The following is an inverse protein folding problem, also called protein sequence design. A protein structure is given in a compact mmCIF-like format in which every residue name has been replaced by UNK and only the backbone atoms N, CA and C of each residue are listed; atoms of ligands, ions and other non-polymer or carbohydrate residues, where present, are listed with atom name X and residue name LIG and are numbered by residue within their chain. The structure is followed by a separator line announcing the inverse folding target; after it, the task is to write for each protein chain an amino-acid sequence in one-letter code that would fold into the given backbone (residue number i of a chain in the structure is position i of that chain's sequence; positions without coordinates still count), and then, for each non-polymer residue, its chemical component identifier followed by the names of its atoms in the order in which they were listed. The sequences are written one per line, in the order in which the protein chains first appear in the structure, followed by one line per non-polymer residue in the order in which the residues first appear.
data_IF_330100596129
#
_entry.id   IF_330100596129
#
_cell.length_a   1.000
_cell.length_b   1.000
_cell.length_c   1.000
_cell.angle_alpha   90.00
_cell.angle_beta   90.00
_cell.angle_gamma   90.00
#
_symmetry.space_group_name_H-M   'P 1'
#
loop_
_entity.id
_entity.type
_entity.pdbx_description
1 polymer ?
#
# COMPACT_ATOMS: atom_id res chain seq x y z
N UNK A 1 -19.47 -12.20 8.17
CA UNK A 1 -18.82 -12.71 6.87
C UNK A 1 -17.99 -13.66 6.84
N UNK A 2 -16.19 -13.94 7.16
CA UNK A 2 -15.76 -14.83 7.90
C UNK A 2 -16.20 -16.29 8.03
N UNK A 3 -17.09 -16.12 8.92
CA UNK A 3 -17.92 -17.31 9.78
C UNK A 3 -18.84 -17.78 8.61
N UNK A 4 -19.66 -17.01 7.55
CA UNK A 4 -20.71 -17.37 6.44
C UNK A 4 -19.61 -17.73 5.42
N UNK A 5 -18.21 -17.21 5.25
CA UNK A 5 -17.89 -17.55 4.23
C UNK A 5 -17.23 -19.13 4.35
N UNK A 6 -16.68 -19.47 5.89
CA UNK A 6 -16.25 -20.83 6.74
C UNK A 6 -17.50 -21.67 6.61
N UNK A 7 -18.49 -21.29 6.84
CA UNK A 7 -20.05 -22.23 6.47
C UNK A 7 -19.74 -22.66 5.09
N UNK A 8 -19.99 -21.44 3.92
CA UNK A 8 -19.99 -21.80 2.48
C UNK A 8 -18.58 -22.51 2.43
N UNK A 9 -17.69 -22.73 2.74
CA UNK A 9 -16.89 -23.55 2.60
C UNK A 9 -16.48 -24.53 2.76
N UNK A 10 -17.30 -25.13 4.31
CA UNK A 10 -17.84 -26.47 4.45
C UNK A 10 -18.92 -27.07 3.81
N UNK A 11 -19.77 -26.60 3.36
CA UNK A 11 -20.67 -26.77 3.17
C UNK A 11 -20.06 -27.16 1.63
N UNK A 12 -19.34 -27.36 0.89
CA UNK A 12 -18.86 -27.72 0.03
C UNK A 12 -17.33 -28.31 -0.11
N UNK A 13 -17.09 -28.88 1.09
CA UNK A 13 -16.17 -30.03 1.34
C UNK A 13 -14.43 -28.94 1.02
N UNK A 14 -14.67 -27.49 1.31
CA UNK A 14 -13.49 -26.72 0.76
C UNK A 14 -12.93 -26.67 1.88
N UNK A 15 -12.75 -26.90 3.09
CA UNK A 15 -12.72 -26.42 4.58
C UNK A 15 -10.89 -26.71 4.78
N UNK A 16 -10.05 -26.36 4.44
CA UNK A 16 -7.99 -26.46 4.99
C UNK A 16 -8.10 -26.11 6.09
N UNK A 17 -9.00 -25.25 6.90
CA UNK A 17 -8.48 -25.21 8.07
C UNK A 17 -7.76 -23.67 8.34
N UNK A 18 -8.16 -22.11 8.53
CA UNK A 18 -7.65 -21.38 8.44
C UNK A 18 -6.91 -20.73 7.85
N UNK A 19 -6.71 -20.83 6.42
CA UNK A 19 -5.95 -20.50 5.51
C UNK A 19 -6.09 -19.68 4.20
N UNK A 20 -7.25 -20.30 3.64
CA UNK A 20 -7.94 -20.13 2.17
C UNK A 20 -8.98 -18.38 2.12
N UNK A 21 -9.46 -18.42 3.04
CA UNK A 21 -10.61 -17.09 2.98
C UNK A 21 -10.00 -16.42 1.62
N UNK A 22 -9.20 -15.16 1.93
CA UNK A 22 -8.57 -14.64 0.58
C UNK A 22 -7.99 -15.23 -0.56
N UNK A 23 -7.87 -16.65 -0.84
CA UNK A 23 -6.83 -17.20 -2.07
C UNK A 23 -7.54 -17.88 -3.13
N UNK A 24 -9.26 -18.10 -2.67
CA UNK A 24 -10.06 -18.58 -3.46
C UNK A 24 -10.22 -18.42 -5.03
N UNK A 25 -9.81 -19.40 -5.79
CA UNK A 25 -10.00 -19.09 -7.46
C UNK A 25 -10.55 -20.05 -8.02
N UNK A 26 -11.19 -19.88 -9.20
CA UNK A 26 -12.32 -20.90 -10.02
C UNK A 26 -11.36 -21.92 -10.07
N UNK A 27 -9.66 -22.08 -10.61
CA UNK A 27 -8.94 -22.95 -10.90
C UNK A 27 -8.50 -23.59 -9.22
N UNK A 28 -8.57 -22.77 -8.37
CA UNK A 28 -8.22 -23.84 -6.64
C UNK A 28 -9.43 -24.90 -5.99
N UNK A 29 -10.93 -24.16 -6.83
CA UNK A 29 -11.89 -24.90 -6.50
C UNK A 29 -11.99 -26.08 -7.33
N UNK A 30 -12.45 -25.76 -8.73
CA UNK A 30 -11.96 -26.83 -9.82
C UNK A 30 -11.25 -27.68 -9.69
N UNK A 31 -9.64 -27.55 -8.94
CA UNK A 31 -8.71 -28.60 -8.89
C UNK A 31 -9.24 -29.32 -7.17
N UNK A 32 -9.90 -29.24 -6.61
CA UNK A 32 -10.70 -29.25 -4.83
C UNK A 32 -11.79 -30.38 -5.40
N UNK A 33 -12.50 -30.89 -6.82
CA UNK A 33 -13.42 -30.96 -7.40
C UNK A 33 -14.20 -30.65 -7.63
N UNK A 34 -14.53 -29.18 -7.65
CA UNK A 34 -15.90 -28.46 -7.69
C UNK A 34 -16.08 -28.21 -9.53
N UNK A 35 -17.41 -28.43 -9.94
CA UNK A 35 -17.59 -28.45 -11.11
C UNK A 35 -17.23 -26.79 -11.20
N UNK A 36 -16.56 -26.39 -12.86
CA UNK A 36 -16.92 -25.02 -13.03
C UNK A 36 -17.48 -24.28 -12.86
N UNK A 37 -18.89 -24.40 -12.81
CA UNK A 37 -20.13 -23.44 -12.95
C UNK A 37 -20.41 -23.42 -11.70
N UNK A 38 -19.96 -24.23 -10.21
CA UNK A 38 -20.67 -24.24 -9.12
C UNK A 38 -19.22 -23.29 -8.35
N UNK A 39 -17.91 -23.58 -9.11
CA UNK A 39 -16.73 -22.53 -8.40
C UNK A 39 -16.97 -21.26 -8.70
N UNK A 40 -17.40 -21.05 -9.75
CA UNK A 40 -17.41 -19.65 -9.99
C UNK A 40 -18.43 -19.12 -9.43
N UNK A 41 -19.83 -19.95 -9.14
CA UNK A 41 -21.37 -19.72 -8.21
C UNK A 41 -20.81 -19.02 -7.02
N UNK A 42 -20.09 -20.17 -6.54
CA UNK A 42 -19.24 -19.59 -5.13
C UNK A 42 -18.41 -18.92 -4.87
N UNK A 43 -17.43 -18.36 -5.91
CA UNK A 43 -16.98 -17.02 -5.99
C UNK A 43 -17.31 -15.93 -6.11
N UNK A 44 -18.55 -16.08 -7.16
CA UNK A 44 -19.56 -14.73 -7.02
C UNK A 44 -20.13 -14.62 -5.52
N UNK A 45 -21.09 -15.38 -4.90
CA UNK A 45 -21.54 -15.57 -3.61
C UNK A 45 -20.32 -15.20 -2.32
N UNK A 46 -19.24 -15.69 -2.48
CA UNK A 46 -17.92 -14.84 -1.41
C UNK A 46 -17.89 -13.50 -1.43
N UNK A 47 -18.11 -13.37 -3.21
CA UNK A 47 -17.63 -11.61 -3.28
C UNK A 47 -18.98 -10.79 -3.02
N UNK A 48 -19.80 -11.55 -3.13
CA UNK A 48 -21.38 -10.74 -2.49
C UNK A 48 -21.20 -10.89 -1.06
N UNK A 49 -20.93 -11.92 -0.24
CA UNK A 49 -21.09 -11.92 0.88
C UNK A 49 -19.84 -10.90 1.35
N UNK A 50 -18.43 -10.72 0.78
CA UNK A 50 -17.62 -9.72 0.90
C UNK A 50 -18.28 -8.13 0.73
N UNK A 51 -19.07 -8.02 -0.40
CA UNK A 51 -19.93 -6.64 -0.46
C UNK A 51 -20.68 -6.09 0.60
N UNK A 52 -21.55 -7.65 1.47
CA UNK A 52 -22.21 -7.00 2.20
C UNK A 52 -21.21 -7.15 3.54
N UNK A 53 -20.23 -7.10 3.66
CA UNK A 53 -19.11 -7.63 4.92
C UNK A 53 -19.09 -6.01 4.78
N UNK A 54 -18.67 -5.27 3.75
CA UNK A 54 -18.78 -3.81 3.40
C UNK A 54 -19.42 -2.42 4.33
N UNK A 55 -20.30 -2.83 3.80
CA UNK A 55 -21.34 -2.10 4.50
C UNK A 55 -21.50 -2.07 6.13
N UNK A 56 -21.23 -3.21 6.99
CA UNK A 56 -20.80 -3.05 8.12
C UNK A 56 -19.71 -2.43 8.68
N UNK A 57 -20.22 -1.77 9.85
CA UNK A 57 -19.12 -0.66 10.46
C UNK A 57 -18.20 -1.58 11.28
N UNK A 58 -16.88 -1.13 10.85
CA UNK A 58 -15.21 -1.80 11.51
C UNK A 58 -15.46 -1.78 12.95
N UNK A 59 -15.11 -2.64 13.50
CA UNK A 59 -15.33 -3.11 14.77
C UNK A 59 -14.31 -2.16 15.65
N UNK A 60 -14.70 -1.38 16.76
CA UNK A 60 -13.89 -0.44 17.64
C UNK A 60 -12.76 -0.95 17.91
N UNK A 61 -11.81 0.04 18.09
CA UNK A 61 -10.33 -0.24 18.74
C UNK A 61 -10.38 -0.63 20.31
N UNK A 62 -11.55 -1.11 20.62
CA UNK A 62 -11.36 -2.01 22.22
C UNK A 62 -12.05 -3.07 21.64
N UNK A 63 -12.63 -3.56 20.87
CA UNK A 63 -12.89 -5.09 20.37
C UNK A 63 -11.78 -5.59 19.74
N UNK A 64 -10.87 -4.83 19.02
CA UNK A 64 -9.57 -5.59 17.77
C UNK A 64 -8.40 -3.98 18.06
N UNK A 65 -8.15 -4.55 18.73
CA UNK A 65 -7.03 -3.32 19.47
C UNK A 65 -6.15 -2.95 18.00
N UNK A 66 -5.89 -2.18 17.47
CA UNK A 66 -4.17 -1.56 16.51
C UNK A 66 -3.46 -0.25 17.26
N UNK A 67 -2.27 -1.02 17.47
CA UNK A 67 -1.19 0.03 18.02
C UNK A 67 -0.63 0.50 16.33
N UNK A 68 -0.56 2.09 16.34
CA UNK A 68 -0.65 2.63 15.86
C UNK A 68 1.15 2.81 15.72
N UNK A 69 1.90 3.21 15.16
CA UNK A 69 3.50 3.63 14.97
C UNK A 69 3.33 5.20 15.52
N UNK A 70 2.55 6.05 15.50
CA UNK A 70 2.24 7.56 16.54
C UNK A 70 2.65 6.61 17.82
N UNK A 71 1.93 5.31 18.31
CA UNK A 71 2.08 4.98 19.25
C UNK A 71 4.03 4.35 19.51
N UNK A 72 3.95 3.57 18.83
CA UNK A 72 5.51 2.52 19.01
C UNK A 72 6.36 3.36 18.08
N UNK A 73 6.43 4.34 17.92
CA UNK A 73 7.21 5.63 17.38
C UNK A 73 7.87 6.52 18.69
N UNK A 74 6.87 7.03 19.07
CA UNK A 74 7.26 7.50 20.42
C UNK A 74 8.08 6.78 21.72
N UNK A 75 8.01 5.15 21.49
CA UNK A 75 8.72 4.34 22.50
C UNK A 75 9.97 4.38 21.68
N UNK A 76 10.33 4.46 20.23
CA UNK A 76 11.29 4.69 19.78
C UNK A 76 12.40 6.26 19.65
N UNK A 77 11.74 6.99 20.68
CA UNK A 77 12.14 8.14 20.96
C UNK A 77 12.09 9.55 19.44
N UNK A 78 11.09 8.62 19.09
CA UNK A 78 10.98 9.78 17.95
C UNK A 78 9.59 10.80 17.97
N UNK A 79 9.44 11.55 17.05
CA UNK A 79 8.68 13.21 18.02
C UNK A 79 7.64 12.47 16.92
N UNK A 80 6.68 11.46 16.49
CA UNK A 80 5.35 11.34 15.88
C UNK A 80 4.36 12.49 15.97
N UNK A 81 3.64 12.83 14.88
CA UNK A 81 2.49 13.91 15.11
C UNK A 81 1.51 12.86 14.59
N UNK A 82 0.20 12.96 14.79
CA UNK A 82 -0.75 12.67 13.94
C UNK A 82 -1.08 13.60 12.87
N UNK A 83 -2.12 12.77 11.75
CA UNK A 83 -1.78 14.07 10.91
C UNK A 83 -3.02 13.72 10.55
N UNK A 84 -3.94 12.37 10.87
CA UNK A 84 -5.63 11.46 10.40
C UNK A 84 -5.36 10.97 11.73
N UNK A 85 -6.34 11.05 12.24
CA UNK A 85 -6.65 9.87 14.04
C UNK A 85 -8.44 9.53 13.24
N UNK A 86 -8.66 8.57 12.77
CA UNK A 86 -10.39 8.23 12.57
C UNK A 86 -10.16 6.86 13.00
N UNK A 87 -10.58 7.15 14.48
CA UNK A 87 -10.46 5.67 15.09
C UNK A 87 -11.77 4.93 14.81
N UNK A 88 -12.69 5.65 14.51
CA UNK A 88 -14.03 4.98 13.70
C UNK A 88 -14.20 4.38 13.35
N UNK A 89 -12.81 4.72 11.97
CA UNK A 89 -13.10 3.69 10.73
C UNK A 89 -11.47 3.37 10.60
N UNK A 90 -11.00 3.25 11.57
CA UNK A 90 -9.55 2.30 12.11
C UNK A 90 -8.70 3.18 11.06
N UNK A 91 -8.98 3.81 10.99
CA UNK A 91 -7.96 5.12 9.56
C UNK A 91 -7.25 5.62 10.80
N UNK A 92 -5.56 5.60 9.99
CA UNK A 92 -4.77 6.87 11.08
C UNK A 92 -3.53 7.15 9.90
N UNK A 93 -2.70 8.06 10.46
CA UNK A 93 -1.45 8.88 9.54
C UNK A 93 -0.91 9.26 10.35
N UNK A 94 0.60 9.13 10.56
CA UNK A 94 1.26 9.65 11.59
C UNK A 94 2.99 10.71 10.63
N UNK A 95 2.93 12.03 11.15
CA UNK A 95 3.84 12.11 10.19
C UNK A 95 5.43 12.17 11.11
N UNK A 96 6.90 12.17 11.12
CA UNK A 96 7.82 12.60 11.81
C UNK A 96 8.77 13.32 11.16
N UNK A 97 9.08 14.59 11.29
CA UNK A 97 10.14 15.78 10.83
C UNK A 97 11.31 15.32 11.11
N UNK A 98 12.04 15.94 10.11
CA UNK A 98 13.76 15.40 9.89
C UNK A 98 13.99 14.23 10.76
N UNK A 99 13.47 12.99 10.44
CA UNK A 99 13.39 11.81 11.34
C UNK A 99 15.24 11.04 10.80
N UNK A 100 15.53 11.63 9.59
CA UNK A 100 16.83 11.06 9.31
C UNK A 100 17.53 12.61 8.70
N UNK A 101 18.90 12.30 9.84
CA UNK A 101 19.35 13.57 9.87
C UNK A 101 20.21 14.07 8.49
N UNK A 102 20.09 15.26 7.97
CA UNK A 102 20.35 16.29 6.32
C UNK A 102 21.53 15.15 5.43
N UNK A 103 22.63 14.91 6.66
CA UNK A 103 24.06 14.19 5.44
C UNK A 103 23.55 12.73 4.82
N UNK A 104 22.92 11.96 5.80
CA UNK A 104 22.52 10.66 5.62
C UNK A 104 21.24 10.88 4.89
N UNK A 105 20.47 11.91 4.78
CA UNK A 105 19.24 11.55 3.84
C UNK A 105 19.49 11.87 1.76
N UNK A 106 21.21 12.65 2.43
CA UNK A 106 21.64 13.50 0.86
C UNK A 106 21.95 12.11 0.33
N UNK A 107 22.95 11.45 1.15
CA UNK A 107 23.72 10.80 0.76
C UNK A 107 22.80 9.33 -0.11
N UNK A 108 21.63 8.83 0.77
CA UNK A 108 20.69 8.31 0.17
C UNK A 108 19.71 8.51 -0.90
N UNK A 109 19.38 10.64 -1.27
CA UNK A 109 19.09 10.51 -2.61
C UNK A 109 19.71 10.47 -3.72
N UNK A 110 21.27 11.32 -3.37
CA UNK A 110 22.11 10.41 -4.45
C UNK A 110 22.33 8.83 -4.68
N UNK A 111 22.30 8.37 -4.00
CA UNK A 111 22.58 6.90 -4.35
C UNK A 111 21.24 6.74 -4.95
N UNK A 112 20.31 6.84 -4.56
CA UNK A 112 19.05 6.04 -5.19
C UNK A 112 19.00 7.12 -6.36
N UNK A 113 18.66 8.36 -6.76
CA UNK A 113 18.92 8.86 -8.18
C UNK A 113 19.60 7.86 -8.87
N UNK A 114 20.85 7.66 -8.36
CA UNK A 114 22.03 7.38 -9.64
C UNK A 114 21.69 6.01 -9.51
N UNK A 115 21.64 5.15 -8.94
CA UNK A 115 21.57 3.77 -8.92
C UNK A 115 20.64 3.14 -9.47
N UNK A 116 19.51 3.84 -9.43
CA UNK A 116 17.99 3.13 -9.84
C UNK A 116 18.10 2.69 -11.19
N UNK A 117 17.06 2.02 -11.92
CA UNK A 117 16.65 1.78 -13.43
C UNK A 117 15.65 3.11 -13.57
N UNK A 118 15.84 4.13 -13.48
CA UNK A 118 14.77 5.16 -13.70
C UNK A 118 14.27 5.03 -15.37
N UNK A 119 12.92 4.52 -15.68
CA UNK A 119 12.56 4.62 -16.71
C UNK A 119 10.98 5.38 -16.79
N UNK A 120 10.84 5.96 -17.84
CA UNK A 120 9.53 6.49 -17.88
C UNK A 120 8.25 5.39 -18.55
N UNK A 121 7.75 5.37 -17.70
CA UNK A 121 6.83 4.25 -17.52
C UNK A 121 5.29 4.62 -18.98
N UNK A 122 4.78 4.01 -19.33
CA UNK A 122 3.39 4.12 -20.19
C UNK A 122 2.24 3.82 -19.81
N UNK A 123 1.24 4.10 -19.83
CA UNK A 123 -0.23 3.17 -19.58
C UNK A 123 -0.51 2.25 -20.74
N UNK A 124 -1.24 1.49 -20.61
CA UNK A 124 -1.29 -0.30 -21.50
C UNK A 124 -2.87 -0.06 -22.16
N UNK A 125 -3.99 1.16 -21.30
CA UNK A 125 -4.83 1.01 -22.01
C UNK A 125 -5.37 2.30 -23.05
N UNK A 126 -4.56 2.40 -23.70
CA UNK A 126 -4.29 3.34 -24.85
C UNK A 126 -4.00 2.42 -26.07
N UNK A 127 -4.87 2.11 -26.74
CA UNK A 127 -4.12 1.37 -28.07
C UNK A 127 -3.64 2.52 -29.08
N UNK A 128 -2.02 2.71 -28.76
CA UNK A 128 -1.63 4.18 -29.10
C UNK A 128 -0.06 4.28 -28.50
N UNK A 129 0.68 5.33 -28.74
CA UNK A 129 1.57 6.10 -27.70
C UNK A 129 0.81 6.45 -26.48
N UNK A 130 0.45 5.68 -25.43
CA UNK A 130 -0.14 5.56 -24.17
C UNK A 130 0.91 6.62 -23.58
N UNK A 131 -0.16 7.52 -22.60
CA UNK A 131 0.37 8.31 -21.91
C UNK A 131 1.53 8.37 -20.53
N UNK A 132 2.13 9.41 -20.97
CA UNK A 132 3.21 9.11 -19.46
C UNK A 132 2.70 9.13 -17.92
N UNK A 133 3.28 8.17 -17.03
CA UNK A 133 2.86 8.65 -15.78
C UNK A 133 3.90 10.12 -15.49
N UNK A 134 3.16 10.75 -14.73
CA UNK A 134 3.72 12.03 -14.45
C UNK A 134 4.63 12.14 -13.01
N UNK A 135 5.52 10.70 -13.12
CA UNK A 135 6.77 10.50 -12.11
C UNK A 135 7.72 9.06 -12.75
N UNK A 136 8.80 8.69 -12.45
CA UNK A 136 9.15 7.12 -12.56
C UNK A 136 9.00 6.46 -11.30
N UNK A 137 8.97 5.39 -11.52
CA UNK A 137 8.53 4.43 -10.39
C UNK A 137 9.70 3.31 -10.48
N UNK A 138 10.14 3.10 -9.46
CA UNK A 138 10.90 1.40 -9.01
C UNK A 138 10.18 0.78 -8.34
N UNK A 139 9.72 -1.09 -8.57
CA UNK A 139 8.89 -1.54 -7.75
C UNK A 139 10.25 -2.99 -7.00
N UNK A 140 10.64 -2.27 -5.93
CA UNK A 140 11.50 -3.01 -5.17
C UNK A 140 10.74 -3.95 -4.49
N UNK A 141 11.37 -5.41 -4.49
CA UNK A 141 10.71 -7.08 -4.00
C UNK A 141 11.97 -7.01 -3.31
N UNK A 142 11.58 -7.78 -2.19
CA UNK A 142 12.63 -9.40 -1.48
C UNK A 142 13.21 -10.23 -2.61
N UNK A 143 14.12 -10.65 -2.17
CA UNK A 143 14.68 -11.39 -2.83
C UNK A 143 14.76 -12.60 -3.18
N UNK A 144 14.30 -13.03 -4.46
CA UNK A 144 13.12 -14.31 -4.81
C UNK A 144 11.75 -13.54 -5.41
N UNK A 145 11.28 -12.69 -4.65
CA UNK A 145 9.78 -11.99 -5.04
C UNK A 145 9.91 -11.96 -6.37
N UNK A 146 9.00 -12.76 -7.26
CA UNK A 146 8.81 -11.96 -8.58
C UNK A 146 7.50 -11.14 -9.17
N UNK A 147 6.96 -10.77 -7.72
CA UNK A 147 5.47 -10.35 -8.59
C UNK A 147 5.32 -8.72 -9.12
N UNK A 148 4.81 -8.61 -9.93
CA UNK A 148 4.30 -7.64 -9.97
C UNK A 148 3.83 -6.56 -9.94
N UNK A 149 3.63 -4.98 -9.81
CA UNK A 149 3.40 -3.94 -9.70
C UNK A 149 2.34 -3.40 -10.43
N UNK A 150 1.03 -3.35 -10.50
CA UNK A 150 0.14 -3.02 -11.49
C UNK A 150 -0.57 -2.11 -10.54
N UNK A 151 -0.87 -1.09 -11.72
CA UNK A 151 -1.65 0.14 -10.94
C UNK A 151 -2.19 1.39 -12.60
N UNK A 152 -3.15 1.41 -12.20
CA UNK A 152 -3.59 2.34 -13.63
C UNK A 152 -3.15 2.10 -14.65
N UNK A 153 -3.36 0.49 -15.48
CA UNK A 153 -2.95 0.49 -16.23
C UNK A 153 -1.60 0.17 -16.81
N UNK A 154 -0.65 0.55 -15.81
CA UNK A 154 0.80 0.28 -15.87
C UNK A 154 1.19 -0.59 -15.08
N UNK A 155 2.08 -1.45 -15.86
CA UNK A 155 3.28 -2.61 -15.03
C UNK A 155 3.87 -2.22 -14.48
N UNK A 156 4.50 -2.23 -13.32
CA UNK A 156 6.08 -2.01 -12.93
C UNK A 156 6.90 -3.63 -12.84
N UNK A 157 7.92 -4.06 -13.42
CA UNK A 157 8.24 -5.12 -13.09
C UNK A 157 9.03 -4.75 -11.58
N UNK A 158 9.20 -6.42 -10.78
CA UNK A 158 9.76 -6.14 -9.53
C UNK A 158 11.62 -5.84 -10.18
N UNK A 159 12.14 -4.97 -9.23
CA UNK A 159 13.51 -5.15 -9.05
C UNK A 159 14.38 -5.69 -7.57
N UNK A 160 14.75 -6.44 -7.84
CA UNK A 160 14.99 -7.12 -6.82
C UNK A 160 15.56 -6.02 -5.61
N UNK A 161 15.59 -6.27 -4.32
CA UNK A 161 16.50 -5.02 -3.23
C UNK A 161 17.59 -5.63 -3.23
N UNK A 162 18.78 -4.17 -3.64
CA UNK A 162 19.67 -4.10 -3.45
C UNK A 162 20.00 -3.65 -1.77
N UNK A 163 21.38 -4.63 -1.51
CA UNK A 163 21.68 -3.95 -0.08
C UNK A 163 21.52 -2.62 0.20
N UNK A 164 22.13 -1.60 -0.31
CA UNK A 164 21.79 -0.41 -0.16
C UNK A 164 20.50 -0.21 0.35
N UNK A 165 19.27 -0.34 -0.21
CA UNK A 165 18.31 -0.30 0.10
C UNK A 165 17.72 -1.01 0.96
N UNK A 166 17.99 -2.06 1.47
CA UNK A 166 17.64 -2.73 2.75
C UNK A 166 18.64 -2.30 3.66
N UNK A 167 19.62 -1.23 4.03
CA UNK A 167 19.84 -0.39 4.87
C UNK A 167 18.78 0.43 5.37
N UNK A 168 18.38 1.22 4.09
CA UNK A 168 17.56 2.17 4.29
C UNK A 168 16.15 1.57 4.99
N UNK A 169 15.98 0.81 4.53
CA UNK A 169 14.54 0.00 5.38
C UNK A 169 14.65 -0.39 6.14
N UNK A 170 15.74 -0.78 7.05
CA UNK A 170 16.04 -1.26 7.76
C UNK A 170 15.96 -0.04 8.92
N UNK A 171 16.61 0.88 9.05
CA UNK A 171 16.93 2.31 9.12
C UNK A 171 15.33 2.82 9.53
N UNK A 172 14.86 2.85 8.72
CA UNK A 172 13.44 3.83 9.11
C UNK A 172 12.56 2.67 9.40
N UNK A 173 12.41 1.53 9.82
CA UNK A 173 11.66 0.86 10.19
C UNK A 173 12.05 0.71 11.52
N UNK A 174 13.10 0.59 12.02
CA UNK A 174 13.55 1.28 13.65
C UNK A 174 13.26 2.28 13.90
N UNK A 175 13.20 3.46 13.56
CA UNK A 175 12.67 5.13 13.69
C UNK A 175 11.16 4.90 13.61
N UNK A 176 10.79 3.97 13.44
CA UNK A 176 9.46 3.75 12.96
C UNK A 176 9.15 2.77 14.50
N UNK A 177 9.82 2.52 15.06
CA UNK A 177 9.21 0.89 16.20
C UNK A 177 8.92 0.59 15.70
N UNK A 178 8.76 -0.10 14.76
CA UNK A 178 8.13 -1.31 14.24
C UNK A 178 8.93 -2.63 14.00
N UNK A 179 7.55 -4.05 14.45
CA UNK A 179 8.66 -5.34 14.95
C UNK A 179 8.70 -5.98 13.92
N UNK A 180 8.21 -5.86 12.46
CA UNK A 180 8.53 -6.56 11.43
C UNK A 180 9.24 -5.55 10.32
N UNK A 181 9.78 -6.39 9.49
CA UNK A 181 10.32 -5.51 7.83
C UNK A 181 9.29 -5.33 7.19
N UNK A 182 8.74 -4.68 6.14
CA UNK A 182 8.07 -4.99 4.69
C UNK A 182 8.68 -5.31 3.76
N UNK A 183 8.45 -6.15 2.92
CA UNK A 183 8.65 -7.38 1.94
C UNK A 183 8.77 -6.37 0.38
N UNK A 184 8.42 -5.38 0.47
CA UNK A 184 8.08 -4.53 -1.22
C UNK A 184 8.12 -3.13 -0.92
N UNK A 185 8.92 -2.23 -2.15
CA UNK A 185 8.92 -0.76 -2.02
C UNK A 185 8.41 -0.33 -3.31
N UNK A 186 7.38 0.90 -3.00
CA UNK A 186 7.81 1.48 -4.62
C UNK A 186 8.02 3.00 -4.20
N UNK A 187 8.96 2.93 -5.27
CA UNK A 187 10.02 4.40 -4.92
C UNK A 187 10.07 5.22 -6.16
N UNK A 188 9.25 6.10 -5.85
CA UNK A 188 8.61 7.27 -7.05
C UNK A 188 10.20 8.58 -6.95
N UNK A 189 10.06 8.78 -8.12
CA UNK A 189 10.64 9.66 -8.57
C UNK A 189 10.00 10.85 -9.42
N UNK A 190 9.72 11.80 -8.31
CA UNK A 190 9.37 13.06 -9.09
C UNK A 190 10.39 14.15 -9.60
N UNK A 191 10.88 14.50 -10.95
CA UNK A 191 11.68 14.94 -11.70
C UNK A 191 11.59 16.56 -11.19
N UNK A 192 10.65 16.96 -11.15
CA UNK A 192 10.10 18.53 -10.31
C UNK A 192 8.69 18.61 -10.23
N UNK A 193 8.16 19.98 -10.21
CA UNK A 193 7.05 20.00 -9.89
C UNK A 193 5.49 20.05 -10.51
N UNK A 194 6.28 19.29 -11.61
CA UNK A 194 4.62 19.12 -12.82
C UNK A 194 4.35 17.38 -12.69
N UNK A 195 5.60 16.73 -12.22
CA UNK A 195 5.48 15.23 -11.59
C UNK A 195 4.42 15.50 -10.51
N UNK A 196 3.71 14.27 -10.82
CA UNK A 196 2.09 14.28 -9.55
C UNK A 196 1.16 12.79 -9.54
N UNK A 197 0.81 12.50 -8.44
CA UNK A 197 -0.02 11.09 -8.23
C UNK A 197 -1.28 12.06 -7.73
N UNK A 198 -2.22 11.44 -8.61
CA UNK A 198 -3.40 12.04 -8.62
C UNK A 198 -4.09 11.14 -7.54
N UNK A 199 -5.23 11.56 -7.10
CA UNK A 199 -6.54 11.16 -5.74
C UNK A 199 -6.47 9.09 -6.16
N UNK A 200 -6.08 8.72 -5.40
CA UNK A 200 -5.65 7.13 -5.35
C UNK A 200 -5.63 6.74 -3.76
N UNK A 201 -5.63 5.01 -3.68
CA UNK A 201 -5.70 4.62 -2.27
C UNK A 201 -4.52 3.36 -2.97
N UNK A 202 -3.98 2.63 -2.14
CA UNK A 202 -3.28 1.46 -2.31
C UNK A 202 -3.68 0.23 -2.50
N UNK A 203 -4.48 0.09 -3.23
CA UNK A 203 -5.33 -1.08 -3.38
C UNK A 203 -5.09 -2.51 -4.23
N UNK A 204 -3.50 -2.22 -4.26
CA UNK A 204 -3.48 -3.26 -5.28
C UNK A 204 -3.53 -4.76 -4.73
N UNK A 205 -4.01 -5.40 -5.29
CA UNK A 205 -4.57 -6.77 -4.91
C UNK A 205 -3.23 -7.58 -4.12
N UNK A 206 -2.05 -7.34 -4.71
CA UNK A 206 -0.88 -7.90 -3.02
C UNK A 206 -0.72 -7.59 -2.17
N UNK A 207 -1.00 -6.14 -1.83
CA UNK A 207 -1.55 -5.52 -0.14
C UNK A 207 -2.62 -6.15 0.06
N UNK A 208 -3.40 -6.74 -0.40
CA UNK A 208 -4.37 -6.62 0.61
C UNK A 208 -4.80 -5.41 1.15
N UNK A 209 -4.78 -4.23 1.46
CA UNK A 209 -4.93 -3.15 2.49
C UNK A 209 -6.11 -2.51 2.73
N UNK A 210 -6.87 -2.76 1.38
CA UNK A 210 -8.39 -2.39 1.19
C UNK A 210 -9.22 -3.44 2.61
N UNK A 211 -8.88 -4.77 2.51
CA UNK A 211 -9.11 -5.70 2.75
C UNK A 211 -8.97 -5.87 4.83
N UNK A 212 -7.51 -5.18 5.16
CA UNK A 212 -6.77 -5.42 6.34
C UNK A 212 -6.65 -4.09 6.84
N UNK A 213 -6.17 -4.57 8.00
CA UNK A 213 -5.70 -3.56 8.71
C UNK A 213 -4.09 -3.33 8.18
N UNK A 214 -3.50 -2.37 7.27
CA UNK A 214 -1.92 -2.31 6.67
C UNK A 214 -1.71 -1.39 7.47
N UNK A 215 0.09 -1.15 7.15
CA UNK A 215 1.07 -0.06 7.91
C UNK A 215 1.87 -0.02 6.65
N UNK A 216 1.28 1.40 6.33
CA UNK A 216 2.50 1.56 5.21
C UNK A 216 3.37 2.63 5.82
N UNK A 217 4.36 2.54 5.60
CA UNK A 217 5.86 3.40 5.69
C UNK A 217 6.35 4.34 4.76
N UNK A 218 6.59 5.90 4.27
CA UNK A 218 6.55 6.58 3.52
C UNK A 218 7.82 6.96 4.18
N UNK A 219 9.37 7.46 3.21
CA UNK A 219 10.56 8.47 3.53
C UNK A 219 10.57 9.10 2.33
N UNK A 220 10.76 10.52 2.80
CA UNK A 220 10.27 11.67 1.47
C UNK A 220 11.88 12.57 1.87
N UNK A 221 12.76 12.08 0.02
CA UNK A 221 13.73 13.10 0.12
C UNK A 221 13.77 14.05 -0.82
N UNK A 222 14.79 14.83 -0.74
CA UNK A 222 14.51 15.93 -1.87
C UNK A 222 13.85 16.99 -1.84
N UNK A 223 13.25 17.15 -2.57
CA UNK A 223 12.33 18.78 -2.73
C UNK A 223 10.69 18.69 -2.31
N UNK A 224 10.52 19.47 -1.05
CA UNK A 224 9.29 19.58 -0.06
C UNK A 224 8.21 19.89 -1.24
N UNK A 225 6.94 18.75 -1.17
CA UNK A 225 6.02 18.39 -1.64
C UNK A 225 4.42 18.88 -1.09
N UNK A 226 3.28 19.03 -1.41
CA UNK A 226 2.17 18.71 -0.59
C UNK A 226 1.96 16.77 -0.89
N UNK A 227 1.65 16.75 0.07
CA UNK A 227 1.11 15.49 0.74
C UNK A 227 -0.54 15.70 1.29
N UNK A 228 -1.89 15.29 -0.42
CA UNK A 228 -3.34 15.98 0.34
C UNK A 228 -3.79 14.28 0.97
N UNK A 229 -4.57 14.52 1.63
CA UNK A 229 -5.57 13.14 2.35
C UNK A 229 -6.56 13.52 2.11
N UNK A 230 -7.87 12.84 1.91
CA UNK A 230 -9.20 13.16 1.90
C UNK A 230 -10.09 12.07 2.45
N UNK A 231 -10.90 12.19 2.56
CA UNK A 231 -12.09 10.79 3.06
C UNK A 231 -12.55 10.72 1.61
N UNK A 232 -13.10 9.18 1.34
CA UNK A 232 -13.45 8.36 0.44
C UNK A 232 -14.94 8.86 0.32
N UNK A 233 -15.75 9.45 -0.86
CA UNK A 233 -17.28 9.20 -0.65
C UNK A 233 -17.67 8.14 -1.23
N UNK A 234 -18.36 8.05 -0.69
CA UNK A 234 -19.10 6.52 -1.13
C UNK A 234 -20.64 6.99 -2.06
N UNK A 235 -21.47 6.42 -2.78
CA UNK A 235 -22.46 6.65 -3.91
C UNK A 235 -23.78 6.81 -2.50
N UNK A 236 -24.11 6.45 -1.30
CA UNK A 236 -25.13 7.03 -0.45
C UNK A 236 -23.74 7.65 1.15
N UNK A 237 -22.97 8.15 0.86
CA UNK A 237 -22.54 8.67 1.76
C UNK A 237 -23.38 10.51 1.88
N UNK A 238 -24.20 10.61 3.24
CA UNK A 238 -24.72 11.46 3.28
C UNK A 238 -23.44 12.60 4.65
N UNK A 239 -22.34 12.26 4.10
CA UNK A 239 -21.54 13.05 4.80
C UNK A 239 -21.03 14.03 3.98
N UNK A 240 -20.90 15.11 4.49
CA UNK A 240 -20.27 16.21 3.99
C UNK A 240 -18.81 15.78 3.16
N UNK A 241 -18.98 16.48 2.22
CA UNK A 241 -17.56 16.22 1.09
C UNK A 241 -16.64 17.24 2.06
N UNK A 242 -15.61 16.25 2.93
CA UNK A 242 -14.71 16.79 3.76
C UNK A 242 -13.57 17.63 3.25
N UNK A 243 -13.23 18.93 3.25
CA UNK A 243 -12.24 19.38 2.98
C UNK A 243 -10.82 18.48 2.98
N UNK A 244 -9.93 18.18 1.69
CA UNK A 244 -8.65 17.73 2.13
C UNK A 244 -7.81 18.25 2.78
N UNK A 245 -7.31 17.59 4.11
CA UNK A 245 -5.92 17.90 4.59
C UNK A 245 -4.32 17.51 3.69
N UNK A 246 -4.00 18.60 4.30
CA UNK A 246 -2.80 18.66 3.28
C UNK A 246 -1.49 19.27 4.69
N UNK A 247 -0.74 18.11 3.86
CA UNK A 247 0.78 18.06 4.91
C UNK A 247 1.58 18.45 3.93
N UNK A 248 2.70 19.13 4.53
CA UNK A 248 3.29 19.00 3.47
C UNK A 248 5.28 18.46 3.97
N UNK A 249 5.28 17.39 3.21
CA UNK A 249 6.44 16.63 3.36
C UNK A 249 7.91 16.98 2.96
N UNK A 250 8.98 17.11 3.90
CA UNK A 250 10.46 17.73 3.22
C UNK A 250 11.46 16.47 3.57
N UNK A 251 12.41 16.88 3.05
CA UNK A 251 13.61 16.17 3.22
C UNK A 251 14.30 15.23 4.34
N UNK A 252 13.87 13.54 4.77
CA UNK A 252 14.27 13.01 5.41
C UNK A 252 12.89 13.19 6.61
N UNK A 253 11.94 13.06 5.80
CA UNK A 253 10.64 13.36 6.72
C UNK A 253 10.11 11.47 6.23
N UNK A 254 9.35 11.01 7.55
CA UNK A 254 8.75 9.99 7.73
C UNK A 254 7.26 10.41 7.88
N UNK A 255 6.80 9.80 7.32
CA UNK A 255 5.04 9.54 7.31
C UNK A 255 4.39 7.85 7.04
N UNK A 256 3.31 8.14 8.04
CA UNK A 256 2.69 6.75 7.72
C UNK A 256 0.88 6.36 7.48
N UNK A 257 0.40 5.78 7.17
CA UNK A 257 -0.97 5.21 6.75
C UNK A 257 -1.18 4.36 6.63
N UNK A 258 -2.15 3.94 7.44
CA UNK A 258 -2.21 2.84 8.93
C UNK A 258 -4.05 2.21 8.89
N UNK A 259 -4.14 0.84 9.75
CA UNK A 259 -4.92 0.44 9.68
C UNK A 259 -5.97 0.23 8.54
N UNK A 260 -7.23 0.79 8.24
CA UNK A 260 -8.16 1.16 7.31
C UNK A 260 -7.95 2.06 5.96
N UNK A 261 -6.90 2.99 6.55
CA UNK A 261 -6.65 3.94 5.68
C UNK A 261 -7.25 3.62 4.44
N UNK A 262 -6.35 2.56 3.48
CA UNK A 262 -6.96 2.61 2.37
C UNK A 262 -8.25 1.78 1.53
N UNK A 263 -8.94 1.73 2.73
CA UNK A 263 -10.37 1.99 2.35
C UNK A 263 -10.79 2.88 2.42
N UNK A 264 -10.99 3.68 3.45
CA UNK A 264 -11.32 4.92 3.62
C UNK A 264 -11.24 6.21 3.22
N UNK A 265 -10.04 6.56 2.83
CA UNK A 265 -9.12 7.33 2.41
C UNK A 265 -8.18 7.73 0.98
N UNK A 266 -8.24 8.65 0.33
CA UNK A 266 -7.74 9.11 -0.68
C UNK A 266 -6.68 10.00 -0.51
N UNK A 267 -5.26 10.04 -1.21
CA UNK A 267 -4.04 10.40 -0.93
C UNK A 267 -3.93 10.65 -2.56
N UNK A 268 -2.76 11.72 -2.60
CA UNK A 268 -2.48 12.60 -3.62
C UNK A 268 -1.36 13.73 -3.38
N UNK A 269 0.18 13.91 -4.45
CA UNK A 269 0.51 14.44 -4.50
C UNK A 269 0.40 15.67 -5.72
N UNK A 270 0.13 16.94 -5.29
CA UNK A 270 -0.73 17.67 -6.81
C UNK A 270 0.72 18.05 -7.65
N UNK A 271 0.16 18.72 -8.28
CA UNK A 271 1.26 19.43 -9.08
C UNK A 271 2.08 20.74 -8.36
N UNK A 272 2.81 20.84 -8.38
CA UNK A 272 3.42 22.23 -7.64
C UNK A 272 4.34 23.26 -8.94
N UNK A 273 3.88 23.70 -9.63
CA UNK A 273 4.93 24.27 -11.01
C UNK A 273 6.02 24.97 -10.19
N UNK A 274 6.20 25.09 -9.26
CA UNK A 274 7.18 26.48 -8.57
C UNK A 274 8.00 25.49 -8.19
N UNK A 275 8.19 24.50 -7.86
CA UNK A 275 9.11 23.38 -7.64
C UNK A 275 9.90 22.71 -8.57
N UNK A 276 11.37 23.05 -9.06
CA UNK A 276 12.11 22.84 -9.99
C UNK A 276 13.28 21.90 -9.57
N UNK A 277 13.34 20.99 -8.13
CA UNK A 277 14.11 20.32 -7.24
C UNK A 277 13.37 19.05 -7.58
N UNK A 278 14.29 18.08 -7.89
CA UNK A 278 13.50 17.07 -7.41
C UNK A 278 13.25 16.40 -5.97
N UNK A 279 12.07 15.56 -6.29
CA UNK A 279 11.89 14.51 -5.03
C UNK A 279 11.82 12.87 -5.09
N UNK A 280 12.05 12.55 -4.16
CA UNK A 280 12.13 11.02 -4.18
C UNK A 280 11.14 10.52 -2.96
N UNK A 281 10.30 9.35 -3.28
CA UNK A 281 9.77 8.81 -2.03
C UNK A 281 9.55 7.84 -2.63
N UNK A 282 10.02 7.03 -0.56
CA UNK A 282 10.21 5.58 -0.86
C UNK A 282 8.67 5.02 -0.21
N UNK A 283 7.55 4.13 -0.35
CA UNK A 283 6.90 3.95 0.11
C UNK A 283 6.91 2.03 0.22
N UNK A 284 7.14 1.95 1.81
CA UNK A 284 6.94 0.23 2.10
C UNK A 284 5.90 -0.37 2.34
N UNK A 285 5.70 -1.54 2.00
CA UNK A 285 4.65 -2.61 2.18
C UNK A 285 4.51 -3.60 2.19
N UNK A 286 3.71 -4.47 2.56
CA UNK A 286 3.67 -6.07 2.51
C UNK A 286 2.96 -6.33 1.59
N UNK A 287 3.11 -7.53 0.78
CA UNK A 287 3.28 -8.33 -0.47
C UNK A 287 2.36 -9.36 0.77
N UNK A 288 1.45 -9.88 1.00
CA UNK A 288 0.76 -10.51 1.43
C UNK A 288 -0.18 -11.49 0.40
N UNK A 289 -0.13 -11.18 -1.27
CA UNK A 289 -0.87 -11.82 -2.01
C UNK A 289 0.70 -12.28 -3.03
N UNK A 290 1.07 -13.20 -3.02
CA UNK A 290 1.92 -13.40 -4.12
C UNK A 290 1.44 -13.81 -5.37
N UNK A 291 1.37 -13.67 -6.55
CA UNK A 291 1.12 -13.84 -7.70
C UNK A 291 1.99 -14.88 -8.52
N UNK A 292 1.37 -16.13 -8.61
CA UNK A 292 1.86 -17.01 -9.40
C UNK A 292 1.93 -16.80 -10.83
N UNK A 293 1.30 -16.21 -11.69
CA UNK A 293 1.24 -15.56 -12.87
C UNK A 293 2.31 -14.82 -13.06
N UNK A 294 2.62 -14.39 -12.30
CA UNK A 294 4.38 -13.56 -12.59
C UNK A 294 5.56 -14.51 -11.99
N UNK A 295 5.33 -15.71 -11.88
CA UNK A 295 6.38 -16.42 -11.58
C UNK A 295 6.81 -16.80 -10.32
N UNK A 296 6.16 -15.69 -9.64
CA UNK A 296 6.27 -15.79 -8.04
C UNK A 296 6.02 -17.03 -7.33
N UNK A 297 7.06 -17.65 -6.51
CA UNK A 297 6.91 -18.89 -6.28
C UNK A 297 6.62 -18.73 -4.33
N UNK A 298 7.00 -17.98 -4.18
CA UNK A 298 6.73 -17.81 -2.32
C UNK A 298 5.54 -17.38 -2.15
N UNK A 299 4.97 -17.78 -0.88
CA UNK A 299 3.84 -17.89 -0.33
C UNK A 299 3.76 -16.22 0.71
N UNK A 300 2.81 -16.17 0.43
CA UNK A 300 2.31 -15.25 1.68
C UNK A 300 2.47 -15.94 3.09
N UNK A 301 2.38 -14.85 3.70
CA UNK A 301 2.16 -15.43 5.43
C UNK A 301 0.73 -16.05 5.53
N UNK A 302 0.54 -16.97 5.19
CA UNK A 302 -0.78 -17.78 5.29
C UNK A 302 -0.98 -18.75 4.09
N UNK A 303 0.04 -19.25 3.67
CA UNK A 303 -0.38 -20.72 3.13
C UNK A 303 0.59 -21.89 4.14
#
# INVERSE_FOLDING_TARGET
PHARVRRLCAENDVDDGHGLLTNLTEGRLCRAGLPRCKARAMINSIQELRKGAWLQPEPPLAELPLTTIAVSGQRAGMAWKPVLDDGKHRSFAAWCPNAIDPATAWEWFEALRNRLPWEDLRDNHHQGEGRTIPRRTVFVVDKGCKCTYRYSGVTVPPFEEPDFIAEIRKRCVALAGMSSQPNACNINLYRNGMDSVGWHTDNEELYEAEYNDAVILSLTLGARRKFCIKRMEHENSHYESTKPSVLVLGHGDLCTMEGRFQRYYLHAVPKEPRVQEPRLNLTWRWITRHSHRDGCRLCGPGN
#
